data_IF_707445907030
#
_entry.id   IF_707445907030
#
_cell.length_a   1.000
_cell.length_b   1.000
_cell.length_c   1.000
_cell.angle_alpha   90.00
_cell.angle_beta   90.00
_cell.angle_gamma   90.00
#
_symmetry.space_group_name_H-M   'P 1'
#
loop_
_entity.id
_entity.type
_entity.pdbx_description
1 polymer ?
2 non-polymer ?
3 water ?
#
# COMPACT_ATOMS: atom_id res chain seq x y z
N UNK A 1 -22.21 5.76 6.69
CA UNK A 1 -20.89 6.43 6.89
C UNK A 1 -19.73 5.65 6.24
N UNK A 2 -18.47 5.99 6.60
CA UNK A 2 -17.34 5.19 6.10
C UNK A 2 -17.25 3.81 6.81
N UNK A 3 -16.63 2.82 6.17
CA UNK A 3 -16.62 1.46 6.70
C UNK A 3 -15.46 1.35 7.66
N UNK A 4 -15.68 1.83 8.89
CA UNK A 4 -14.69 1.77 9.94
C UNK A 4 -14.52 0.37 10.45
N UNK A 5 -15.59 -0.40 10.56
CA UNK A 5 -15.38 -1.80 10.95
C UNK A 5 -14.49 -2.54 9.96
N UNK A 6 -14.76 -2.33 8.67
CA UNK A 6 -13.96 -2.98 7.65
C UNK A 6 -12.48 -2.59 7.73
N UNK A 7 -12.19 -1.29 7.79
CA UNK A 7 -10.83 -0.80 7.86
C UNK A 7 -10.09 -1.36 9.06
N UNK A 8 -10.81 -1.57 10.14
CA UNK A 8 -10.21 -2.03 11.38
C UNK A 8 -9.86 -3.53 11.36
N UNK A 9 -10.70 -4.33 10.75
CA UNK A 9 -10.38 -5.72 10.50
C UNK A 9 -9.14 -5.87 9.54
N UNK A 10 -9.01 -5.02 8.53
CA UNK A 10 -7.80 -5.04 7.74
C UNK A 10 -6.63 -4.70 8.60
N UNK A 11 -6.73 -3.68 9.46
CA UNK A 11 -5.56 -3.25 10.24
C UNK A 11 -5.07 -4.29 11.19
N UNK A 12 -6.01 -4.96 11.86
CA UNK A 12 -5.60 -5.90 12.86
C UNK A 12 -5.06 -7.16 12.29
N UNK A 13 -5.75 -7.76 11.33
CA UNK A 13 -5.22 -9.02 10.82
C UNK A 13 -4.15 -8.88 9.72
N UNK A 14 -3.96 -7.67 9.17
CA UNK A 14 -3.12 -7.54 7.96
C UNK A 14 -2.20 -6.35 7.86
N UNK A 15 -1.85 -5.68 8.95
CA UNK A 15 -0.80 -4.68 8.78
C UNK A 15 0.33 -4.89 9.75
N UNK A 16 1.48 -4.31 9.40
CA UNK A 16 2.65 -4.40 10.18
C UNK A 16 3.37 -3.05 10.06
N UNK A 17 4.29 -2.75 10.98
CA UNK A 17 5.14 -1.59 10.86
C UNK A 17 6.44 -2.04 10.16
N UNK A 18 6.83 -1.35 9.09
CA UNK A 18 7.97 -1.74 8.31
C UNK A 18 8.90 -0.58 8.35
N UNK A 19 10.17 -0.84 8.61
CA UNK A 19 11.15 0.20 8.71
C UNK A 19 12.34 -0.14 7.78
N UNK A 20 12.65 0.80 6.89
CA UNK A 20 13.75 0.69 5.96
C UNK A 20 14.66 1.83 6.34
N UNK A 21 15.70 2.04 5.54
CA UNK A 21 16.62 3.16 5.76
C UNK A 21 15.87 4.48 5.66
N UNK A 22 14.69 4.42 5.05
CA UNK A 22 13.96 5.63 4.75
C UNK A 22 13.10 6.04 5.91
N UNK A 23 12.85 5.14 6.85
CA UNK A 23 11.89 5.40 7.89
C UNK A 23 10.84 4.31 7.99
N UNK A 24 9.78 4.60 8.75
CA UNK A 24 8.71 3.66 9.07
C UNK A 24 7.58 3.87 8.11
N UNK A 25 6.81 2.80 7.84
CA UNK A 25 5.72 2.81 6.86
C UNK A 25 4.70 1.81 7.28
N UNK A 26 3.43 2.16 7.12
CA UNK A 26 2.42 1.12 7.26
C UNK A 26 2.62 0.05 6.18
N UNK A 27 2.59 -1.23 6.54
CA UNK A 27 2.73 -2.29 5.55
C UNK A 27 1.53 -3.23 5.55
N UNK A 28 0.97 -3.41 4.37
CA UNK A 28 -0.17 -4.23 4.23
C UNK A 28 0.25 -5.63 3.78
N UNK A 29 -0.10 -6.66 4.53
CA UNK A 29 0.17 -8.02 4.09
C UNK A 29 -1.02 -8.49 3.27
N UNK A 30 -0.76 -9.04 2.08
CA UNK A 30 -1.84 -9.40 1.15
C UNK A 30 -2.21 -10.90 1.20
N UNK A 31 -1.22 -11.76 1.19
CA UNK A 31 -1.48 -13.17 1.27
C UNK A 31 -0.18 -13.87 1.63
N UNK A 32 -0.28 -15.07 2.18
CA UNK A 32 0.92 -15.83 2.54
C UNK A 32 1.95 -14.97 3.27
N UNK A 33 3.16 -14.84 2.72
CA UNK A 33 4.18 -13.92 3.30
C UNK A 33 4.46 -12.76 2.36
N UNK A 34 3.48 -12.43 1.55
CA UNK A 34 3.62 -11.37 0.57
C UNK A 34 2.94 -10.11 1.06
N UNK A 35 3.62 -8.99 0.96
CA UNK A 35 3.10 -7.73 1.47
C UNK A 35 3.39 -6.62 0.47
N UNK A 36 2.89 -5.42 0.73
CA UNK A 36 3.23 -4.27 -0.13
C UNK A 36 3.72 -3.08 0.68
N UNK A 37 4.44 -2.19 0.02
CA UNK A 37 5.02 -1.04 0.68
C UNK A 37 5.29 -0.03 -0.47
N UNK A 38 5.34 1.30 -0.20
CA UNK A 38 5.62 2.18 -1.33
C UNK A 38 7.03 2.05 -1.83
N UNK A 39 7.19 2.07 -3.15
CA UNK A 39 8.52 1.97 -3.77
C UNK A 39 9.54 2.91 -3.17
N UNK A 40 9.12 4.11 -2.74
CA UNK A 40 10.08 5.09 -2.23
C UNK A 40 10.56 4.86 -0.80
N UNK A 41 10.01 3.83 -0.15
CA UNK A 41 10.62 3.23 1.03
C UNK A 41 12.02 2.65 0.77
N UNK A 42 12.40 2.41 -0.50
CA UNK A 42 13.75 1.93 -0.86
C UNK A 42 14.16 0.63 -0.15
N UNK A 43 13.38 -0.43 -0.35
CA UNK A 43 13.63 -1.75 0.27
C UNK A 43 14.93 -2.42 -0.14
N UNK A 44 15.64 -2.95 0.85
CA UNK A 44 16.93 -3.60 0.67
C UNK A 44 16.73 -5.09 0.69
N UNK A 45 17.68 -5.82 1.26
CA UNK A 45 17.55 -7.27 1.30
C UNK A 45 17.19 -7.73 2.72
N UNK A 46 17.15 -6.76 3.64
CA UNK A 46 16.47 -6.96 4.92
C UNK A 46 15.63 -5.71 5.26
N UNK A 47 14.62 -5.91 6.11
CA UNK A 47 13.69 -4.88 6.51
C UNK A 47 13.30 -5.13 7.97
N UNK A 48 12.95 -4.08 8.74
CA UNK A 48 12.38 -4.31 10.09
C UNK A 48 10.89 -4.48 9.99
N UNK A 49 10.38 -5.56 10.55
CA UNK A 49 8.98 -5.79 10.63
C UNK A 49 8.62 -5.89 12.12
N UNK A 50 7.83 -4.90 12.59
CA UNK A 50 7.47 -4.74 13.99
C UNK A 50 8.73 -4.84 14.84
N UNK A 51 9.73 -4.11 14.37
CA UNK A 51 11.05 -4.07 14.99
C UNK A 51 11.90 -5.33 14.91
N UNK A 52 11.39 -6.42 14.34
CA UNK A 52 12.17 -7.65 14.21
C UNK A 52 12.81 -7.70 12.80
N UNK A 53 14.13 -7.69 12.71
CA UNK A 53 14.79 -7.68 11.38
C UNK A 53 14.45 -8.94 10.53
N UNK A 54 14.18 -8.73 9.25
CA UNK A 54 13.52 -9.76 8.44
C UNK A 54 14.17 -9.76 7.07
N UNK A 55 14.43 -10.97 6.57
CA UNK A 55 14.98 -11.16 5.25
C UNK A 55 13.87 -10.82 4.25
N UNK A 56 14.19 -9.99 3.26
CA UNK A 56 13.33 -9.75 2.12
C UNK A 56 13.75 -10.72 1.03
N UNK A 57 13.00 -11.81 0.86
CA UNK A 57 13.32 -12.82 -0.14
C UNK A 57 13.14 -12.36 -1.57
N UNK A 58 12.24 -11.40 -1.80
CA UNK A 58 11.98 -10.89 -3.15
C UNK A 58 11.37 -9.50 -3.05
N UNK A 59 11.64 -8.63 -4.01
CA UNK A 59 11.06 -7.30 -4.04
C UNK A 59 10.82 -6.91 -5.49
N UNK A 60 9.57 -6.75 -5.92
CA UNK A 60 9.29 -6.33 -7.27
C UNK A 60 8.74 -4.89 -7.25
N UNK A 61 9.46 -3.96 -7.88
CA UNK A 61 9.02 -2.56 -7.97
C UNK A 61 8.13 -2.41 -9.20
N UNK A 62 6.81 -2.48 -9.05
CA UNK A 62 5.92 -2.44 -10.22
C UNK A 62 6.11 -1.18 -11.06
N UNK A 63 6.22 -1.39 -12.38
CA UNK A 63 6.14 -0.33 -13.37
C UNK A 63 5.10 -0.77 -14.40
N UNK A 64 4.50 0.16 -15.15
CA UNK A 64 3.55 -0.24 -16.20
C UNK A 64 4.23 -0.42 -17.56
N UNK A 65 3.42 -0.79 -18.57
CA UNK A 65 3.96 -1.08 -19.86
C UNK A 65 4.54 0.13 -20.55
N UNK A 66 4.27 1.34 -20.05
CA UNK A 66 4.99 2.51 -20.56
C UNK A 66 6.31 2.70 -19.82
N UNK A 67 6.69 1.72 -19.01
CA UNK A 67 7.89 1.81 -18.15
C UNK A 67 7.85 2.97 -17.14
N UNK A 68 6.65 3.25 -16.63
CA UNK A 68 6.47 4.28 -15.61
C UNK A 68 6.17 3.65 -14.26
N UNK A 69 6.71 4.31 -13.23
CA UNK A 69 6.55 3.92 -11.85
C UNK A 69 5.10 3.77 -11.45
N UNK A 70 4.74 2.67 -10.78
CA UNK A 70 3.43 2.57 -10.13
C UNK A 70 3.47 2.82 -8.62
N UNK A 71 4.68 2.93 -8.05
CA UNK A 71 4.93 3.25 -6.64
C UNK A 71 4.53 2.15 -5.65
N UNK A 72 4.11 0.99 -6.15
CA UNK A 72 3.91 -0.21 -5.33
C UNK A 72 5.16 -1.12 -5.41
N UNK A 73 5.57 -1.69 -4.26
CA UNK A 73 6.59 -2.72 -4.26
C UNK A 73 6.05 -3.95 -3.54
N UNK A 74 6.06 -5.08 -4.24
CA UNK A 74 5.56 -6.29 -3.64
C UNK A 74 6.76 -6.99 -3.03
N UNK A 75 6.63 -7.37 -1.76
CA UNK A 75 7.74 -7.99 -1.09
C UNK A 75 7.31 -9.35 -0.56
N UNK A 76 8.26 -10.28 -0.64
CA UNK A 76 8.09 -11.60 -0.06
C UNK A 76 9.01 -11.61 1.14
N UNK A 77 8.49 -12.05 2.28
CA UNK A 77 9.26 -11.95 3.50
C UNK A 77 9.59 -13.31 4.12
N UNK A 78 10.72 -13.40 4.81
CA UNK A 78 10.98 -14.60 5.58
C UNK A 78 10.39 -14.46 7.00
N UNK A 79 9.14 -14.87 7.23
CA UNK A 79 8.54 -14.79 8.55
C UNK A 79 7.88 -16.08 8.80
N UNK A 80 7.50 -16.32 10.05
CA UNK A 80 6.83 -17.54 10.32
C UNK A 80 5.34 -17.50 10.05
N UNK A 81 4.65 -16.47 10.54
CA UNK A 81 3.20 -16.38 10.36
C UNK A 81 2.78 -15.92 8.92
N UNK A 82 1.79 -16.62 8.33
CA UNK A 82 1.12 -16.17 7.10
C UNK A 82 0.08 -15.04 7.35
N UNK A 83 0.00 -14.11 6.40
CA UNK A 83 -1.10 -13.18 6.33
C UNK A 83 -2.41 -13.85 5.92
N UNK A 84 -3.52 -13.53 6.61
CA UNK A 84 -4.83 -13.86 6.09
C UNK A 84 -4.89 -13.40 4.63
N UNK A 85 -5.44 -14.24 3.79
CA UNK A 85 -5.50 -13.94 2.38
C UNK A 85 -6.57 -12.87 2.10
N UNK A 86 -6.16 -11.66 1.74
CA UNK A 86 -7.19 -10.64 1.45
C UNK A 86 -7.36 -10.28 -0.04
N UNK A 87 -6.76 -11.07 -0.93
CA UNK A 87 -6.92 -10.87 -2.37
C UNK A 87 -8.36 -10.73 -2.84
N UNK A 88 -9.29 -11.47 -2.24
CA UNK A 88 -10.68 -11.32 -2.71
C UNK A 88 -11.28 -9.90 -2.41
N UNK A 89 -10.56 -9.07 -1.65
CA UNK A 89 -10.99 -7.71 -1.37
C UNK A 89 -10.31 -6.72 -2.25
N UNK A 90 -9.48 -7.19 -3.19
CA UNK A 90 -8.85 -6.28 -4.14
C UNK A 90 -9.75 -6.00 -5.32
N UNK A 91 -9.94 -4.70 -5.64
CA UNK A 91 -10.71 -4.42 -6.82
C UNK A 91 -10.08 -5.04 -8.10
N UNK A 92 -10.95 -5.49 -8.97
CA UNK A 92 -10.57 -6.04 -10.22
C UNK A 92 -10.08 -4.96 -11.20
N UNK A 93 -10.68 -3.77 -11.20
CA UNK A 93 -10.35 -2.69 -12.17
C UNK A 93 -10.12 -1.35 -11.52
N UNK A 94 -9.48 -0.42 -12.25
CA UNK A 94 -9.48 1.02 -11.93
C UNK A 94 -10.92 1.45 -11.60
N UNK A 95 -11.10 2.41 -10.69
CA UNK A 95 -12.44 2.83 -10.28
C UNK A 95 -12.40 4.08 -9.42
N UNK A 96 -13.58 4.58 -9.09
CA UNK A 96 -13.77 5.78 -8.30
C UNK A 96 -14.56 5.27 -7.14
N UNK A 97 -14.39 5.88 -5.97
CA UNK A 97 -15.03 5.35 -4.74
C UNK A 97 -15.53 6.48 -3.89
N UNK A 98 -16.51 6.11 -3.08
CA UNK A 98 -17.10 6.96 -2.08
C UNK A 98 -16.60 6.66 -0.70
N UNK A 99 -16.39 7.73 0.07
CA UNK A 99 -16.35 7.67 1.53
C UNK A 99 -15.26 6.67 2.03
N UNK A 100 -14.03 6.83 1.55
CA UNK A 100 -12.96 5.90 1.91
C UNK A 100 -12.39 6.22 3.29
N UNK A 101 -11.73 5.22 3.87
CA UNK A 101 -10.95 5.39 5.08
C UNK A 101 -9.47 5.14 4.82
N UNK A 102 -8.60 6.01 5.33
CA UNK A 102 -7.15 5.81 5.34
C UNK A 102 -6.70 5.36 6.73
N UNK A 103 -6.13 4.16 6.83
CA UNK A 103 -5.68 3.61 8.12
C UNK A 103 -4.17 3.52 8.27
N UNK A 104 -3.62 3.92 9.41
CA UNK A 104 -2.16 3.94 9.59
C UNK A 104 -1.75 3.02 10.75
N UNK A 105 -0.67 2.24 10.59
CA UNK A 105 -0.09 1.41 11.68
C UNK A 105 1.44 1.69 11.70
N UNK A 106 1.89 2.67 12.49
CA UNK A 106 3.33 2.94 12.64
C UNK A 106 3.66 2.90 14.11
N UNK A 107 4.92 3.12 14.48
CA UNK A 107 5.23 3.22 15.90
C UNK A 107 4.51 4.42 16.50
N UNK A 108 4.57 5.56 15.80
CA UNK A 108 4.00 6.81 16.24
C UNK A 108 2.47 6.72 16.30
N UNK A 109 1.90 5.94 15.38
CA UNK A 109 0.46 5.80 15.29
C UNK A 109 0.10 4.34 15.06
N UNK A 110 0.16 3.52 16.11
CA UNK A 110 -0.13 2.10 15.97
C UNK A 110 -1.55 1.80 15.49
N UNK A 111 -2.40 2.81 15.37
CA UNK A 111 -3.79 2.54 15.02
C UNK A 111 -4.66 3.78 14.85
N UNK A 112 -4.89 4.18 13.63
CA UNK A 112 -5.52 5.46 13.40
C UNK A 112 -6.31 5.44 12.10
N UNK A 113 -7.50 6.06 12.11
CA UNK A 113 -8.40 6.02 10.97
C UNK A 113 -8.77 7.41 10.59
N UNK A 114 -8.66 7.69 9.27
CA UNK A 114 -8.96 8.98 8.71
C UNK A 114 -9.96 8.87 7.55
N UNK A 115 -11.20 9.36 7.72
CA UNK A 115 -12.10 9.40 6.54
C UNK A 115 -11.57 10.46 5.59
N UNK A 116 -11.43 10.12 4.32
CA UNK A 116 -10.77 11.04 3.40
C UNK A 116 -11.79 11.45 2.37
N UNK A 117 -12.97 10.84 2.47
CA UNK A 117 -14.10 11.12 1.61
C UNK A 117 -14.09 10.39 0.28
N UNK A 118 -14.40 11.15 -0.76
CA UNK A 118 -14.58 10.65 -2.09
C UNK A 118 -13.16 10.42 -2.64
N UNK A 119 -12.93 9.30 -3.32
CA UNK A 119 -11.63 9.01 -3.95
C UNK A 119 -11.74 8.99 -5.50
N UNK A 120 -10.85 9.68 -6.19
CA UNK A 120 -10.93 9.62 -7.64
C UNK A 120 -9.72 9.09 -8.36
N UNK A 121 -10.01 8.39 -9.44
CA UNK A 121 -9.02 7.84 -10.32
C UNK A 121 -8.30 9.02 -10.97
N UNK A 122 -7.13 9.34 -10.44
CA UNK A 122 -6.42 10.55 -10.81
C UNK A 122 -5.55 10.42 -12.08
N UNK A 123 -4.89 9.27 -12.24
CA UNK A 123 -3.96 9.05 -13.34
C UNK A 123 -2.54 9.44 -12.99
N UNK A 124 -2.04 10.42 -13.72
CA UNK A 124 -0.64 10.81 -13.64
C UNK A 124 -0.39 11.74 -12.47
N UNK A 125 0.71 11.47 -11.77
CA UNK A 125 1.19 12.33 -10.70
C UNK A 125 2.73 12.45 -10.72
N UNK A 126 3.26 13.65 -10.66
CA UNK A 126 4.68 13.78 -10.47
C UNK A 126 5.04 13.67 -8.99
N UNK A 127 5.61 12.54 -8.63
CA UNK A 127 5.90 12.27 -7.23
C UNK A 127 7.21 12.92 -6.80
N UNK A 128 7.44 14.14 -7.28
CA UNK A 128 8.67 14.87 -6.97
C UNK A 128 9.79 14.24 -7.78
N UNK A 129 9.80 14.49 -9.09
CA UNK A 129 10.87 14.03 -9.97
C UNK A 129 10.62 12.66 -10.56
N UNK A 130 9.59 11.95 -10.08
CA UNK A 130 9.28 10.59 -10.54
C UNK A 130 7.89 10.55 -11.13
N UNK A 131 7.81 10.54 -12.46
CA UNK A 131 6.50 10.31 -13.07
C UNK A 131 5.91 9.01 -12.51
N UNK A 132 4.62 9.04 -12.17
CA UNK A 132 3.96 7.89 -11.59
C UNK A 132 2.56 7.79 -12.21
N UNK A 133 2.06 6.58 -12.41
CA UNK A 133 0.78 6.38 -13.04
C UNK A 133 -0.17 5.66 -12.09
N UNK A 134 -1.46 5.69 -12.42
CA UNK A 134 -2.40 4.86 -11.77
C UNK A 134 -2.71 5.29 -10.32
N UNK A 135 -2.69 6.60 -10.11
CA UNK A 135 -2.86 7.21 -8.81
C UNK A 135 -4.33 7.44 -8.45
N UNK A 136 -4.68 7.28 -7.16
CA UNK A 136 -6.00 7.69 -6.61
C UNK A 136 -5.82 8.95 -5.79
N UNK A 137 -6.80 9.83 -5.87
CA UNK A 137 -6.70 11.13 -5.18
C UNK A 137 -7.91 11.32 -4.27
N UNK A 138 -7.66 11.85 -3.08
CA UNK A 138 -8.71 12.25 -2.17
C UNK A 138 -8.42 13.67 -1.73
N UNK A 139 -9.48 14.42 -1.42
CA UNK A 139 -9.29 15.76 -0.88
C UNK A 139 -9.13 15.77 0.61
N UNK A 140 -7.90 15.50 1.08
CA UNK A 140 -7.62 15.52 2.50
C UNK A 140 -6.17 15.92 2.79
N UNK A 141 -5.95 16.83 3.74
CA UNK A 141 -4.53 17.19 3.92
C UNK A 141 -3.71 16.07 4.63
N UNK A 142 -3.16 15.14 3.86
CA UNK A 142 -2.43 14.01 4.43
C UNK A 142 -0.98 14.42 4.71
N UNK A 143 -0.32 13.68 5.62
CA UNK A 143 1.00 14.09 6.14
C UNK A 143 2.08 13.00 5.98
N UNK A 144 3.34 13.41 6.04
CA UNK A 144 4.43 12.45 6.24
C UNK A 144 4.09 11.61 7.47
N UNK A 145 4.40 10.31 7.42
CA UNK A 145 4.02 9.44 8.53
C UNK A 145 2.87 8.59 8.07
N UNK A 146 2.10 9.10 7.12
CA UNK A 146 0.96 8.35 6.60
C UNK A 146 1.25 7.42 5.41
N UNK A 147 2.46 7.50 4.84
CA UNK A 147 2.77 6.63 3.71
C UNK A 147 2.66 5.15 4.06
N UNK A 148 2.06 4.41 3.13
CA UNK A 148 1.87 2.99 3.31
C UNK A 148 0.48 2.77 3.85
N UNK A 149 -0.16 3.85 4.29
CA UNK A 149 -1.45 3.75 4.93
C UNK A 149 -2.44 3.16 3.95
N UNK A 150 -3.34 2.34 4.46
CA UNK A 150 -4.22 1.53 3.67
C UNK A 150 -5.50 2.28 3.48
N UNK A 151 -5.98 2.38 2.23
CA UNK A 151 -7.21 3.07 1.84
C UNK A 151 -8.26 1.97 1.57
N UNK A 152 -9.38 2.02 2.27
CA UNK A 152 -10.43 1.05 2.08
C UNK A 152 -11.75 1.84 1.86
N UNK A 153 -12.75 1.14 1.31
CA UNK A 153 -14.18 1.41 1.46
C UNK A 153 -14.73 0.06 2.01
N UNK A 154 -16.03 -0.10 2.27
CA UNK A 154 -16.47 -1.45 2.75
C UNK A 154 -16.23 -2.56 1.70
N UNK A 155 -15.62 -3.64 2.20
CA UNK A 155 -15.27 -4.81 1.40
C UNK A 155 -14.23 -4.61 0.31
N UNK A 156 -13.60 -3.44 0.23
CA UNK A 156 -12.60 -3.23 -0.77
C UNK A 156 -11.33 -2.54 -0.25
N UNK A 157 -10.18 -3.16 -0.52
CA UNK A 157 -8.89 -2.54 -0.26
C UNK A 157 -8.40 -2.00 -1.59
N UNK A 158 -8.14 -0.71 -1.68
CA UNK A 158 -8.06 -0.13 -2.99
C UNK A 158 -6.71 0.46 -3.26
N UNK A 159 -5.94 0.75 -2.22
CA UNK A 159 -4.66 1.40 -2.46
C UNK A 159 -3.88 1.58 -1.19
N UNK A 160 -2.66 2.07 -1.33
CA UNK A 160 -1.84 2.39 -0.20
C UNK A 160 -1.33 3.82 -0.40
N UNK A 161 -1.32 4.60 0.68
CA UNK A 161 -1.03 6.04 0.58
C UNK A 161 0.39 6.24 0.19
N UNK A 162 0.65 7.18 -0.72
CA UNK A 162 2.04 7.41 -1.21
C UNK A 162 2.48 8.85 -1.33
N UNK A 163 1.57 9.82 -1.20
CA UNK A 163 1.90 11.27 -1.35
C UNK A 163 0.74 12.23 -1.11
N UNK A 164 1.04 13.53 -1.11
CA UNK A 164 0.09 14.57 -0.69
C UNK A 164 0.81 15.91 -0.78
N UNK A 165 0.03 16.96 -1.08
CA UNK A 165 0.55 18.29 -1.48
C UNK A 165 0.14 19.38 -0.46
N UNK A 166 -0.33 18.95 0.71
CA UNK A 166 -0.84 19.87 1.70
C UNK A 166 -2.35 19.97 1.63
N UNK A 167 -2.96 19.57 0.53
CA UNK A 167 -4.41 19.72 0.41
C UNK A 167 -5.09 18.44 -0.11
N UNK A 168 -4.37 17.65 -0.90
CA UNK A 168 -4.87 16.38 -1.42
C UNK A 168 -3.95 15.26 -1.01
N UNK A 169 -4.53 14.07 -0.92
CA UNK A 169 -3.78 12.85 -0.69
C UNK A 169 -3.75 11.95 -1.92
N UNK A 170 -2.68 11.18 -2.04
CA UNK A 170 -2.50 10.28 -3.15
C UNK A 170 -2.12 8.87 -2.77
N UNK A 171 -2.87 7.92 -3.32
CA UNK A 171 -2.60 6.53 -3.10
C UNK A 171 -2.27 5.76 -4.39
N UNK A 172 -1.39 4.76 -4.26
CA UNK A 172 -1.08 3.87 -5.36
C UNK A 172 -2.16 2.85 -5.39
N UNK A 173 -2.75 2.68 -6.56
CA UNK A 173 -3.83 1.79 -6.75
C UNK A 173 -3.41 0.31 -6.60
N UNK A 174 -4.25 -0.48 -5.92
CA UNK A 174 -4.00 -1.92 -5.79
C UNK A 174 -5.00 -2.62 -6.66
N UNK A 175 -4.57 -3.52 -7.56
CA UNK A 175 -5.51 -4.33 -8.33
C UNK A 175 -5.30 -5.77 -8.09
N UNK A 176 -6.38 -6.54 -8.16
CA UNK A 176 -6.37 -7.96 -7.89
C UNK A 176 -5.27 -8.68 -8.68
N UNK A 177 -5.10 -8.30 -9.93
CA UNK A 177 -4.26 -9.10 -10.78
C UNK A 177 -2.79 -8.92 -10.44
N UNK A 178 -2.45 -8.01 -9.53
CA UNK A 178 -1.06 -7.81 -9.13
C UNK A 178 -0.56 -9.05 -8.42
N UNK A 179 -1.49 -9.90 -7.97
CA UNK A 179 -1.19 -10.95 -7.01
C UNK A 179 -1.67 -12.35 -7.34
N UNK A 180 -1.99 -12.64 -8.60
CA UNK A 180 -2.42 -13.99 -8.96
C UNK A 180 -1.17 -14.89 -9.12
N UNK A 181 -1.29 -16.18 -8.75
CA UNK A 181 -0.14 -17.14 -8.78
C UNK A 181 0.27 -17.44 -10.23
N UNK A 182 1.44 -16.96 -10.66
CA UNK A 182 1.64 -16.70 -12.11
C UNK A 182 2.77 -17.45 -12.89
N UNK A 183 3.75 -16.64 -13.33
CA UNK A 183 4.63 -16.90 -14.52
C UNK A 183 6.13 -17.29 -14.32
N UNK A 184 6.77 -17.76 -15.42
CA UNK A 184 8.19 -18.27 -15.44
C UNK A 184 9.18 -17.24 -16.01
N UNK A 185 9.42 -16.18 -15.25
CA UNK A 185 10.04 -14.95 -15.73
C UNK A 185 11.30 -14.63 -14.91
N UNK A 186 12.45 -14.52 -15.57
CA UNK A 186 13.64 -13.87 -14.98
C UNK A 186 13.41 -12.35 -14.82
N UNK A 187 13.16 -11.92 -13.57
CA UNK A 187 12.70 -10.54 -13.29
C UNK A 187 13.72 -9.54 -12.68
N UNK A 188 14.91 -10.02 -12.30
CA UNK A 188 16.01 -9.16 -11.75
C UNK A 188 17.26 -9.09 -12.65
N UNK A 189 17.54 -9.99 -13.42
X LIG B 1 4.35 13.37 -1.96
X LIG B 1 5.41 13.50 -2.49
X LIG B 1 5.61 14.66 -3.32
X LIG B 1 4.58 15.57 -3.77
X LIG B 1 4.99 16.25 -5.08
X LIG B 1 4.54 16.57 -2.61
X LIG B 1 3.26 14.85 -4.09
X LIG B 1 6.38 12.65 -2.31
X LIG B 1 6.21 11.45 -1.53
X LIG B 1 7.59 10.80 -1.79
X LIG B 1 7.73 9.46 -1.10
X LIG B 1 8.94 9.14 -0.44
X LIG B 1 9.04 7.90 0.18
X LIG B 1 7.97 6.98 0.17
X LIG B 1 6.77 7.26 -0.49
X LIG B 1 6.66 8.51 -1.13
X LIG B 1 5.92 11.66 -0.07
X LIG B 1 6.52 12.55 0.52
X LIG B 1 5.02 10.87 0.57
X LIG B 1 4.74 11.02 2.02
X LIG B 1 3.32 11.49 2.27
X LIG B 1 3.14 12.93 1.79
X LIG B 1 4.19 13.88 2.40
X LIG B 1 3.48 15.20 2.71
X LIG B 1 2.08 14.75 2.68
X LIG B 1 1.82 13.52 2.21
X LIG B 1 0.72 12.96 2.14
X LIG B 1 4.97 9.68 2.65
X LIG B 1 6.46 9.36 2.52
X LIG B 1 7.28 9.73 3.73
X LIG B 1 6.79 9.63 4.85
X LIG B 1 8.68 10.16 3.52
X LIG B 1 9.78 9.26 3.84
X LIG B 1 11.11 9.57 3.13
#
# INVERSE_FOLDING_TARGET
>A
GPGFDFAQAIMKKNTVVARTEKGEFTMLGVHDRVAVIPTHASVGETIYINDVETKVLDACALRDLTDTNLEITIVKLDRNQKFRDIRHFLPRYEDDYNDAVLSVHTSKFPNMYIPVGQVTNYGFLNLGGTPTHRILMYNFPTRAGQCGGVVTTTGKVIGIHVGGNGAQGFAAMLLHSYFTDTQKHHHHHH
>B hetero
1 G81 O35 C31 O1 C1 C2 C4 C6 N33 C37 C41 C51 C53 C7 C9 C11 C55 C39 O47 N49 C57 C59 C61 C73 C71 N69 C65 O66 C63 C82 C84 O88 O86 C3 C5
#
